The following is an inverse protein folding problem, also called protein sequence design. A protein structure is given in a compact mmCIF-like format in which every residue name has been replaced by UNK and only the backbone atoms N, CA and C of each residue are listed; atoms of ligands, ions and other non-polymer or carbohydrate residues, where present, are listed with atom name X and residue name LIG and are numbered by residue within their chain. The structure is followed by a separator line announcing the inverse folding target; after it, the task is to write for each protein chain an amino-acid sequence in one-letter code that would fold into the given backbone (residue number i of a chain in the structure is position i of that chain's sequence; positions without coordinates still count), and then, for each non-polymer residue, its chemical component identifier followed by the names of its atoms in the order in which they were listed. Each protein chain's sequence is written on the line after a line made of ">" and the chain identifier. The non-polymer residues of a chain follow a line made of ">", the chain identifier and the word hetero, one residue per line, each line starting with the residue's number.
data_IF_548287200792
#
_entry.id   IF_548287200792
#
_cell.length_a   1.000
_cell.length_b   1.000
_cell.length_c   1.000
_cell.angle_alpha   90.00
_cell.angle_beta   90.00
_cell.angle_gamma   90.00
#
_symmetry.space_group_name_H-M   'P 1'
#
loop_
_entity.id
_entity.type
_entity.pdbx_description
1 polymer ?
#
# COMPACT_ATOMS: atom_id res chain seq x y z
N UNK A 1 -30.93 18.17 33.05
CA UNK A 1 -31.40 18.80 31.40
C UNK A 1 -29.81 19.67 31.04
N UNK A 2 -29.88 19.47 30.26
CA UNK A 2 -28.23 19.56 29.66
C UNK A 2 -27.56 18.36 28.20
N UNK A 3 -28.73 17.97 27.84
CA UNK A 3 -28.16 17.35 26.22
C UNK A 3 -27.12 17.84 25.73
N UNK A 4 -26.17 18.04 25.95
CA UNK A 4 -24.67 19.06 24.56
C UNK A 4 -24.90 18.20 23.30
N UNK A 5 -26.05 18.97 23.03
CA UNK A 5 -25.89 17.88 21.29
C UNK A 5 -24.96 18.41 20.67
N UNK A 6 -23.97 17.48 20.93
CA UNK A 6 -22.50 18.01 19.60
C UNK A 6 -22.92 17.44 18.59
N UNK A 7 -23.05 18.33 17.74
CA UNK A 7 -23.33 18.24 16.15
C UNK A 7 -21.92 17.32 15.82
N UNK A 8 -22.07 16.52 14.91
CA UNK A 8 -20.41 16.02 14.26
C UNK A 8 -20.65 17.00 12.77
N UNK A 9 -19.83 17.98 12.81
CA UNK A 9 -20.01 18.77 11.51
C UNK A 9 -19.52 18.38 10.59
N UNK A 10 -19.27 16.49 10.21
CA UNK A 10 -19.61 16.02 9.11
C UNK A 10 -20.69 15.65 8.55
N UNK A 11 -21.86 15.71 9.93
CA UNK A 11 -22.81 15.44 9.46
C UNK A 11 -23.78 16.73 8.81
N UNK A 12 -23.64 17.72 8.74
CA UNK A 12 -23.94 18.83 8.54
C UNK A 12 -23.38 19.37 7.01
N UNK A 13 -21.92 19.29 7.19
CA UNK A 13 -20.84 19.68 5.73
C UNK A 13 -20.07 18.91 5.98
N UNK A 14 -20.30 17.84 4.75
CA UNK A 14 -19.11 16.87 4.75
C UNK A 14 -17.42 17.61 4.78
N UNK A 15 -16.60 16.48 5.41
CA UNK A 15 -15.58 17.05 5.45
C UNK A 15 -15.21 18.53 6.08
N UNK A 16 -16.01 19.20 7.06
CA UNK A 16 -16.16 20.27 7.18
C UNK A 16 -15.74 20.16 8.89
N UNK A 17 -14.36 20.81 9.68
CA UNK A 17 -14.69 21.02 10.94
C UNK A 17 -15.02 22.29 12.33
N UNK A 18 -15.11 21.76 13.01
CA UNK A 18 -15.93 22.68 14.34
C UNK A 18 -15.00 23.65 14.23
N UNK A 19 -15.11 24.82 13.97
CA UNK A 19 -14.44 26.51 14.26
C UNK A 19 -14.44 26.70 15.92
N UNK A 20 -13.14 26.69 16.46
CA UNK A 20 -13.28 26.78 18.00
C UNK A 20 -13.72 28.32 18.51
N UNK A 21 -13.58 29.43 17.25
CA UNK A 21 -14.00 31.05 17.60
C UNK A 21 -15.72 31.24 17.54
N UNK A 22 -15.80 30.82 16.40
CA UNK A 22 -17.36 30.93 15.69
C UNK A 22 -18.15 29.91 16.24
N UNK A 23 -18.12 28.11 17.02
CA UNK A 23 -18.33 27.16 17.47
C UNK A 23 -19.59 26.72 16.38
N UNK A 24 -19.29 26.88 14.94
CA UNK A 24 -19.73 26.50 13.60
C UNK A 24 -18.88 25.44 12.83
N UNK A 25 -19.94 24.80 12.33
CA UNK A 25 -19.03 23.86 11.44
C UNK A 25 -18.76 24.72 10.01
N UNK A 26 -17.19 24.49 9.47
CA UNK A 26 -16.77 25.18 8.36
C UNK A 26 -15.73 24.63 7.97
N UNK A 27 -15.64 24.45 6.49
CA UNK A 27 -14.77 24.29 5.58
C UNK A 27 -13.01 24.30 6.07
N UNK A 28 -11.64 23.42 5.87
CA UNK A 28 -11.00 23.45 6.05
C UNK A 28 -10.33 25.13 5.88
N UNK A 29 -9.08 25.58 6.18
CA UNK A 29 -8.78 26.72 5.30
C UNK A 29 -8.54 25.92 3.57
N UNK A 30 -8.74 27.08 2.99
CA UNK A 30 -8.24 26.75 1.56
C UNK A 30 -9.44 26.06 1.33
N UNK A 31 -10.38 25.60 1.91
CA UNK A 31 -11.27 24.89 0.99
C UNK A 31 -12.98 25.76 1.02
N UNK A 32 -14.19 25.45 -0.06
CA UNK A 32 -15.05 26.26 -0.19
C UNK A 32 -16.26 25.37 -0.03
N UNK A 33 -17.09 25.52 0.62
CA UNK A 33 -18.63 24.90 0.44
C UNK A 33 -18.99 24.26 -0.84
N UNK A 34 -19.31 23.55 -1.36
CA UNK A 34 -19.78 22.67 -2.89
C UNK A 34 -20.93 24.22 -3.16
N UNK A 35 -21.04 23.88 -4.55
CA UNK A 35 -22.51 25.14 -5.43
C UNK A 35 -23.77 24.36 -4.25
N UNK A 36 -23.86 23.29 -3.95
CA UNK A 36 -25.29 22.80 -3.53
C UNK A 36 -24.97 22.70 -1.59
N UNK A 37 -23.91 23.01 -1.28
CA UNK A 37 -23.63 23.51 -0.04
C UNK A 37 -23.32 22.19 0.97
N UNK A 38 -23.00 20.68 0.21
CA UNK A 38 -23.38 19.51 1.26
C UNK A 38 -21.83 19.06 1.52
N UNK A 39 -20.69 19.68 0.97
CA UNK A 39 -19.72 19.03 1.42
C UNK A 39 -18.74 20.36 1.26
N UNK A 40 -17.65 20.13 1.63
CA UNK A 40 -16.33 21.67 1.60
C UNK A 40 -15.81 20.66 -0.43
N UNK A 41 -15.49 21.29 -0.81
CA UNK A 41 -14.90 21.07 -2.38
C UNK A 41 -13.53 22.10 -2.42
N UNK A 42 -12.35 21.36 -2.96
CA UNK A 42 -10.88 22.64 -3.20
C UNK A 42 -11.46 23.37 -5.04
N UNK A 43 -10.39 24.63 -4.70
CA UNK A 43 -11.11 25.71 -5.60
C UNK A 43 -10.67 24.66 -7.47
N UNK A 44 -11.41 25.59 -8.48
CA UNK A 44 -11.50 24.58 -9.51
C UNK A 44 -9.67 24.18 -10.23
N UNK A 45 -9.72 23.11 -9.86
CA UNK A 45 -8.67 22.52 -10.89
C UNK A 45 -8.04 22.20 -9.69
N UNK A 46 -7.56 22.22 -8.15
CA UNK A 46 -7.00 21.60 -7.02
C UNK A 46 -7.98 20.66 -6.63
N UNK A 47 -7.46 19.33 -5.85
CA UNK A 47 -7.38 18.61 -5.05
C UNK A 47 -6.83 19.00 -3.84
N UNK A 48 -6.91 17.39 -3.09
CA UNK A 48 -6.32 16.99 -1.55
C UNK A 48 -5.04 16.09 -2.13
N UNK A 49 -4.52 15.66 -0.76
CA UNK A 49 -3.15 14.68 -1.01
C UNK A 49 -3.16 14.06 0.01
N UNK A 50 -2.77 13.31 -0.21
CA UNK A 50 -3.16 11.91 1.39
C UNK A 50 -2.38 12.59 2.22
N UNK A 51 -2.97 12.87 2.99
CA UNK A 51 -2.74 13.28 4.96
C UNK A 51 -2.91 14.87 4.97
N UNK A 52 -3.47 15.64 4.24
CA UNK A 52 -3.47 16.94 3.74
C UNK A 52 -4.73 17.50 3.34
N UNK A 53 -5.26 18.15 4.46
CA UNK A 53 -6.52 19.05 4.31
C UNK A 53 -6.17 19.97 3.01
N UNK A 54 -4.86 20.51 2.59
CA UNK A 54 -4.78 21.70 1.61
C UNK A 54 -4.75 21.50 0.83
N UNK A 55 -5.99 22.24 -0.19
CA UNK A 55 -5.87 22.31 -1.73
C UNK A 55 -4.73 22.31 -3.00
N UNK A 56 -3.94 21.34 -3.13
CA UNK A 56 -3.07 22.00 -4.20
C UNK A 56 -3.25 21.79 -5.82
N UNK A 57 -2.74 22.25 -6.46
CA UNK A 57 -2.86 21.87 -7.71
C UNK A 57 -2.28 20.21 -7.93
N UNK A 58 -3.45 19.48 -8.64
CA UNK A 58 -3.02 18.39 -9.21
C UNK A 58 -1.97 18.28 -9.59
N UNK A 59 -2.27 18.85 -10.87
CA UNK A 59 -0.73 19.00 -11.78
C UNK A 59 0.82 19.19 -11.44
N UNK A 60 0.71 19.85 -10.34
CA UNK A 60 1.91 20.16 -9.76
C UNK A 60 1.99 18.97 -8.63
N UNK A 61 1.08 18.74 -8.09
CA UNK A 61 1.44 17.60 -6.90
C UNK A 61 2.01 16.31 -7.50
N UNK A 62 0.87 15.71 -8.71
CA UNK A 62 0.46 14.46 -9.02
C UNK A 62 0.68 14.75 -10.64
N UNK A 63 1.87 14.87 -11.31
CA UNK A 63 1.52 15.43 -12.78
C UNK A 63 0.65 14.56 -13.89
N UNK A 64 -0.36 15.20 -14.25
CA UNK A 64 -1.20 14.29 -14.90
C UNK A 64 -2.52 13.50 -14.59
N UNK A 65 -2.51 13.82 -13.01
CA UNK A 65 -3.80 13.40 -12.19
C UNK A 65 -4.74 14.48 -12.43
N UNK A 66 -5.86 14.59 -12.11
CA UNK A 66 -7.21 15.52 -11.94
C UNK A 66 -8.03 15.11 -10.58
N UNK A 67 -8.37 16.31 -9.67
CA UNK A 67 -8.97 16.15 -8.31
C UNK A 67 -10.28 15.14 -8.59
N UNK A 68 -10.48 14.02 -7.72
CA UNK A 68 -11.88 13.35 -8.28
C UNK A 68 -13.24 14.01 -7.58
N UNK A 69 -14.11 13.69 -8.27
CA UNK A 69 -15.15 15.10 -7.99
C UNK A 69 -15.80 14.29 -6.79
N UNK A 70 -15.95 13.28 -6.44
CA UNK A 70 -16.61 12.30 -5.31
C UNK A 70 -15.46 12.47 -4.02
N UNK A 71 -14.55 12.15 -4.11
CA UNK A 71 -12.94 12.16 -2.95
C UNK A 71 -12.71 13.24 -2.84
N UNK A 72 -12.29 14.50 -3.22
CA UNK A 72 -11.08 15.79 -3.78
C UNK A 72 -10.50 15.37 -3.52
N UNK A 73 -9.67 13.87 -3.80
CA UNK A 73 -8.45 13.49 -4.11
C UNK A 73 -7.32 13.72 -5.23
N UNK A 74 -6.17 14.29 -5.16
CA UNK A 74 -5.74 14.24 -6.56
C UNK A 74 -5.78 12.69 -6.94
N UNK A 75 -6.08 12.29 -8.12
CA UNK A 75 -6.33 11.11 -8.64
C UNK A 75 -5.50 10.87 -9.91
N UNK A 76 -5.45 9.70 -10.27
CA UNK A 76 -4.48 9.43 -11.69
C UNK A 76 -5.89 9.06 -12.53
N UNK A 77 -6.08 9.31 -13.99
CA UNK A 77 -7.24 9.20 -14.77
C UNK A 77 -6.83 7.85 -14.87
N UNK A 78 -8.34 6.67 -15.11
CA UNK A 78 -8.55 5.28 -15.14
C UNK A 78 -7.54 5.01 -16.42
N UNK A 79 -6.75 3.48 -16.06
CA UNK A 79 -5.72 3.04 -16.47
C UNK A 79 -4.12 3.63 -16.50
N UNK A 80 -4.08 4.44 -15.53
CA UNK A 80 -2.77 5.46 -15.19
C UNK A 80 -2.41 5.02 -13.60
N UNK A 81 -1.45 4.91 -13.32
CA UNK A 81 -0.92 4.31 -11.65
C UNK A 81 -0.26 5.79 -11.17
N UNK A 82 0.31 6.45 -10.09
CA UNK A 82 1.04 7.08 -9.83
C UNK A 82 2.35 6.31 -9.80
N UNK A 83 3.80 6.99 -10.43
CA UNK A 83 4.87 6.48 -10.53
C UNK A 83 4.97 6.12 -8.83
N UNK A 84 6.60 5.26 -9.72
CA UNK A 84 6.72 4.43 -7.83
C UNK A 84 7.82 5.59 -7.04
N UNK A 85 7.67 7.30 -7.54
CA UNK A 85 8.36 8.58 -6.93
C UNK A 85 7.10 9.27 -6.49
N UNK A 86 5.89 8.45 -6.62
CA UNK A 86 4.72 9.22 -6.23
C UNK A 86 4.42 10.50 -7.27
N UNK A 87 5.21 11.23 -7.87
CA UNK A 87 5.01 12.51 -8.69
C UNK A 87 4.69 12.92 -10.07
N UNK A 88 4.06 11.55 -10.75
CA UNK A 88 3.55 11.77 -12.08
C UNK A 88 2.28 10.89 -12.32
N UNK A 89 1.63 10.57 -12.90
CA UNK A 89 0.76 9.39 -13.40
C UNK A 89 1.53 8.89 -14.15
N UNK A 90 1.45 7.22 -14.51
CA UNK A 90 1.75 6.43 -15.65
C UNK A 90 0.81 5.72 -16.16
N UNK A 91 1.36 5.74 -17.56
CA UNK A 91 0.23 4.45 -17.96
C UNK A 91 0.49 3.05 -17.24
N UNK A 92 -0.40 2.32 -16.79
CA UNK A 92 -0.62 1.21 -15.60
C UNK A 92 -0.09 0.43 -16.94
N UNK A 93 0.89 -0.79 -17.23
CA UNK A 93 0.78 -1.42 -17.68
C UNK A 93 0.21 -2.69 -17.26
N UNK A 94 -1.20 -2.79 -16.78
CA UNK A 94 -2.02 -3.56 -16.34
C UNK A 94 -2.17 -3.80 -14.77
N UNK A 95 -3.03 -3.61 -13.97
CA UNK A 95 -2.90 -3.58 -12.75
C UNK A 95 -2.39 -3.38 -11.35
N UNK A 96 -2.77 -3.19 -10.54
CA UNK A 96 -1.72 -3.34 -9.48
C UNK A 96 -1.02 -5.00 -9.17
N UNK A 97 0.55 -4.34 -9.94
CA UNK A 97 1.16 -5.33 -9.43
C UNK A 97 0.97 -6.34 -8.40
N UNK A 98 0.43 -7.57 -8.04
CA UNK A 98 0.85 -7.87 -6.60
C UNK A 98 1.60 -7.82 -5.67
N UNK A 99 1.80 -7.19 -4.74
CA UNK A 99 3.01 -6.61 -4.03
C UNK A 99 3.38 -8.14 -3.51
N UNK A 100 2.26 -9.23 -3.01
CA UNK A 100 2.75 -10.51 -2.72
C UNK A 100 2.10 -11.32 -3.71
N UNK A 101 3.29 -12.04 -4.54
CA UNK A 101 2.31 -13.40 -5.01
C UNK A 101 1.72 -14.32 -4.29
N UNK A 102 0.57 -15.35 -4.72
CA UNK A 102 0.60 -16.52 -3.87
C UNK A 102 1.70 -17.21 -3.28
N UNK A 103 1.57 -17.89 -2.11
CA UNK A 103 2.60 -18.84 -1.58
C UNK A 103 2.58 -19.53 -3.04
N UNK A 104 4.22 -19.93 -2.83
CA UNK A 104 4.66 -20.73 -4.01
C UNK A 104 4.78 -20.04 -5.14
N UNK A 105 4.48 -18.73 -5.54
CA UNK A 105 4.38 -18.11 -6.55
C UNK A 105 5.54 -17.02 -6.50
N UNK A 106 6.56 -16.82 -7.78
CA UNK A 106 7.01 -15.67 -7.61
C UNK A 106 6.73 -14.29 -9.29
N UNK A 107 7.32 -13.35 -8.79
CA UNK A 107 6.61 -12.22 -9.97
C UNK A 107 8.07 -12.35 -10.99
N UNK A 108 7.31 -12.97 -12.14
CA UNK A 108 8.44 -13.29 -13.63
C UNK A 108 7.80 -12.71 -14.63
N UNK A 109 8.23 -11.54 -15.05
CA UNK A 109 8.39 -10.66 -16.27
C UNK A 109 6.86 -9.98 -15.68
N UNK A 110 6.57 -9.42 -13.93
CA UNK A 110 5.24 -8.63 -13.79
C UNK A 110 4.50 -9.79 -14.04
N UNK A 111 4.15 -10.95 -13.76
CA UNK A 111 3.40 -11.55 -13.86
C UNK A 111 3.81 -12.61 -12.66
N UNK A 112 2.67 -13.25 -11.64
CA UNK A 112 3.03 -13.89 -10.62
C UNK A 112 2.84 -15.47 -11.29
N UNK A 113 4.07 -16.36 -11.24
CA UNK A 113 4.47 -17.94 -12.08
C UNK A 113 4.64 -18.72 -10.72
N UNK A 114 3.69 -19.72 -11.08
CA UNK A 114 3.68 -21.03 -10.24
C UNK A 114 5.58 -21.28 -10.08
N UNK A 115 6.78 -21.23 -9.40
CA UNK A 115 7.89 -21.90 -8.71
C UNK A 115 8.32 -22.96 -9.45
N UNK A 116 7.10 -23.85 -9.04
CA UNK A 116 7.10 -25.76 -9.11
C UNK A 116 6.74 -25.60 -10.59
N UNK A 117 6.60 -24.67 -11.60
CA UNK A 117 6.45 -25.24 -12.86
C UNK A 117 7.75 -25.10 -13.75
N UNK A 118 8.90 -23.84 -12.71
CA UNK A 118 10.32 -23.61 -12.98
C UNK A 118 11.20 -24.35 -12.65
N UNK A 119 10.93 -25.55 -11.79
CA UNK A 119 11.64 -26.36 -10.99
C UNK A 119 12.49 -25.59 -10.08
N UNK A 120 11.94 -24.57 -9.34
CA UNK A 120 12.30 -23.24 -8.33
C UNK A 120 11.49 -23.39 -7.07
N UNK A 121 11.73 -22.70 -6.25
CA UNK A 121 11.18 -22.54 -5.23
C UNK A 121 10.88 -21.01 -5.16
N UNK A 122 10.04 -20.53 -4.35
CA UNK A 122 9.43 -18.97 -3.77
C UNK A 122 10.55 -19.11 -2.44
N UNK A 123 11.14 -17.73 -2.55
CA UNK A 123 11.62 -16.67 -2.27
C UNK A 123 11.67 -15.41 -2.37
N UNK A 124 11.18 -14.46 -1.11
CA UNK A 124 10.87 -12.87 -1.26
C UNK A 124 9.87 -13.11 -2.16
N UNK A 125 9.04 -13.39 -2.76
CA UNK A 125 8.08 -13.56 -3.56
C UNK A 125 9.19 -13.33 -5.28
N UNK A 126 9.84 -14.26 -5.37
CA UNK A 126 10.96 -14.57 -6.39
C UNK A 126 10.73 -15.95 -6.70
N UNK A 127 11.13 -16.50 -7.77
CA UNK A 127 11.55 -17.99 -8.07
C UNK A 127 12.72 -17.76 -8.36
N UNK A 128 13.35 -18.52 -7.49
CA UNK A 128 14.82 -18.78 -7.45
C UNK A 128 14.91 -20.64 -6.92
N UNK A 129 16.50 -20.85 -6.95
CA UNK A 129 16.69 -21.98 -6.85
C UNK A 129 17.57 -21.96 -5.33
N UNK A 130 16.88 -22.45 -4.28
CA UNK A 130 16.61 -22.53 -3.30
C UNK A 130 18.06 -22.98 -2.27
N UNK A 131 18.91 -23.83 -3.18
CA UNK A 131 20.03 -23.69 -2.50
C UNK A 131 21.33 -22.71 -2.52
N UNK A 132 20.57 -21.81 -3.80
CA UNK A 132 21.90 -20.88 -4.05
C UNK A 132 20.86 -19.36 -2.94
N UNK A 133 19.74 -19.02 -2.55
CA UNK A 133 19.66 -18.59 -1.30
C UNK A 133 19.46 -18.59 -0.19
N UNK A 134 19.21 -19.64 0.28
CA UNK A 134 19.86 -20.78 1.38
C UNK A 134 20.27 -21.65 1.10
N UNK A 135 21.57 -22.01 1.57
CA UNK A 135 22.36 -23.29 1.53
C UNK A 135 21.80 -24.27 2.35
N UNK A 136 21.43 -25.53 1.89
CA UNK A 136 21.22 -26.62 2.08
C UNK A 136 19.42 -26.69 2.16
N UNK A 137 18.44 -25.79 1.93
CA UNK A 137 17.29 -25.29 1.48
C UNK A 137 16.38 -26.55 0.59
N UNK A 138 15.65 -27.23 0.37
CA UNK A 138 14.53 -27.07 -0.62
C UNK A 138 13.53 -26.81 -0.93
N UNK A 139 12.90 -26.42 -2.31
CA UNK A 139 11.39 -26.47 -2.48
C UNK A 139 10.27 -27.05 -2.10
N UNK A 140 9.42 -26.73 -1.06
CA UNK A 140 8.64 -27.85 -0.22
C UNK A 140 7.36 -28.22 -1.27
N UNK A 141 7.20 -29.59 -1.48
CA UNK A 141 6.67 -29.67 -2.37
C UNK A 141 4.89 -29.42 -2.35
N UNK A 142 4.56 -29.19 -1.14
CA UNK A 142 3.56 -28.88 -1.26
C UNK A 142 3.20 -26.97 -1.66
N UNK A 143 3.95 -25.98 -1.09
CA UNK A 143 3.98 -24.54 -1.15
C UNK A 143 5.06 -24.08 -2.16
N UNK A 144 6.02 -24.83 -2.65
CA UNK A 144 6.97 -24.70 -3.61
C UNK A 144 7.62 -23.39 -2.68
N UNK A 145 7.81 -23.23 -1.30
CA UNK A 145 8.43 -22.27 -1.06
C UNK A 145 10.02 -23.10 -0.73
N UNK A 146 10.73 -22.33 -0.56
CA UNK A 146 12.55 -22.50 0.12
C UNK A 146 12.32 -22.57 1.44
N UNK A 147 12.23 -24.25 1.80
CA UNK A 147 12.52 -24.46 3.58
C UNK A 147 13.53 -25.30 3.92
N UNK A 148 14.08 -24.75 4.98
CA UNK A 148 15.04 -25.91 5.80
C UNK A 148 14.47 -27.43 5.91
N UNK A 149 15.13 -28.60 5.56
CA UNK A 149 14.36 -29.95 5.70
C UNK A 149 14.08 -30.28 7.60
N UNK A 150 13.45 -31.07 7.62
CA UNK A 150 12.78 -31.48 9.11
C UNK A 150 14.15 -31.38 9.29
N UNK A 151 14.06 -31.11 11.51
CA UNK A 151 15.13 -31.09 11.93
C UNK A 151 16.30 -29.99 11.76
N UNK A 152 16.57 -29.18 10.74
CA UNK A 152 17.03 -28.03 10.60
C UNK A 152 16.09 -26.54 11.25
N UNK A 153 17.13 -25.42 10.96
CA UNK A 153 16.87 -24.28 11.06
C UNK A 153 17.21 -23.16 10.50
N UNK A 154 16.84 -22.00 10.18
CA UNK A 154 17.91 -21.23 9.27
C UNK A 154 18.88 -20.54 10.37
N UNK A 155 20.33 -20.49 10.26
CA UNK A 155 20.95 -19.67 10.49
C UNK A 155 20.93 -18.22 11.30
N UNK A 156 21.76 -18.13 12.04
CA UNK A 156 21.43 -16.58 12.45
C UNK A 156 21.57 -15.40 11.40
N UNK A 157 22.89 -16.29 10.49
CA UNK A 157 23.21 -14.90 9.80
C UNK A 157 22.20 -15.42 8.46
N UNK A 158 21.13 -16.23 8.27
CA UNK A 158 19.57 -16.16 7.32
C UNK A 158 20.19 -17.06 5.98
N UNK A 159 21.49 -17.30 6.33
CA UNK A 159 22.15 -17.82 4.43
C UNK A 159 21.85 -19.18 4.31
N UNK A 160 21.37 -19.83 5.41
CA UNK A 160 21.82 -21.85 5.44
C UNK A 160 21.21 -22.37 5.74
N UNK A 161 20.79 -23.58 5.53
CA UNK A 161 20.18 -24.26 7.08
C UNK A 161 21.11 -24.85 7.90
N UNK A 162 20.98 -24.98 9.43
CA UNK A 162 21.83 -25.74 9.94
C UNK A 162 20.74 -26.43 11.26
N UNK A 163 21.19 -27.78 11.58
CA UNK A 163 21.02 -28.64 12.41
C UNK A 163 21.28 -28.05 14.24
N UNK A 164 19.43 -28.21 14.60
CA UNK A 164 19.68 -27.60 15.81
C UNK A 164 20.58 -28.07 16.63
N UNK A 165 21.90 -28.12 16.66
CA UNK A 165 22.94 -28.46 17.65
C UNK A 165 22.07 -27.77 18.87
N UNK A 166 21.48 -28.24 19.48
CA UNK A 166 20.84 -28.28 21.07
C UNK A 166 22.71 -28.21 21.47
N UNK A 167 22.83 -27.37 22.29
CA UNK A 167 24.46 -27.04 23.08
C UNK A 167 25.00 -28.43 23.58
N UNK A 168 25.84 -28.35 23.40
CA UNK A 168 26.39 -29.72 24.55
C UNK A 168 26.34 -29.44 25.73
N UNK A 169 26.19 -29.51 26.92
CA UNK A 169 25.61 -29.11 27.92
C UNK A 169 27.08 -29.37 28.46
N UNK A 170 28.38 -28.98 28.73
CA UNK A 170 29.03 -29.07 29.76
C UNK A 170 29.25 -29.54 30.56
N UNK A 171 29.25 -31.00 30.98
CA UNK A 171 30.09 -31.09 32.25
C UNK A 171 30.62 -32.84 32.05
#
# INVERSE_FOLDING_TARGET
>A
DGSDDCVQCNDVLEGSNPNPKTGKCECPESQNPSVDGTKCECPNGQGLVDGSDDCVDCGTALEGSAPNPDTAQCECPPNQIPSVDGTKCENGTGLPLPDVCEIGQGLVDNECKDCKDLGQGSFDNQCVDCNEVLQGSAPNPNTAECECPEGQKISEDGTKCEESTGLPLPD
#
